data_IF_527447768364
#
_entry.id   IF_527447768364
#
_cell.length_a   1.000
_cell.length_b   1.000
_cell.length_c   1.000
_cell.angle_alpha   90.00
_cell.angle_beta   90.00
_cell.angle_gamma   90.00
#
_symmetry.space_group_name_H-M   'P 1'
#
loop_
_entity.id
_entity.type
_entity.pdbx_description
1 polymer ?
#
# COMPACT_ATOMS: atom_id res chain seq x y z
N UNK A 1 10.35 27.49 16.04
CA UNK A 1 9.12 27.65 15.17
C UNK A 1 9.10 27.61 13.97
N UNK A 2 9.17 26.63 13.31
CA UNK A 2 9.17 25.97 12.07
C UNK A 2 8.44 24.67 12.08
N UNK A 3 7.24 24.26 12.43
CA UNK A 3 6.61 23.25 12.48
C UNK A 3 6.85 22.45 10.95
N UNK A 4 7.64 21.35 10.62
CA UNK A 4 7.68 20.86 9.11
C UNK A 4 6.58 19.46 9.51
N UNK A 5 5.14 20.14 9.29
CA UNK A 5 4.18 19.31 8.68
C UNK A 5 4.15 18.48 7.86
N UNK A 6 4.93 17.15 8.04
CA UNK A 6 5.24 16.40 6.64
C UNK A 6 4.48 14.92 7.03
N UNK A 7 4.02 15.26 5.50
CA UNK A 7 2.88 14.20 4.80
C UNK A 7 1.54 13.46 5.73
N UNK A 8 0.56 14.22 5.50
CA UNK A 8 -0.48 13.93 5.76
C UNK A 8 -1.59 13.78 4.41
N UNK A 9 -1.12 12.22 3.77
CA UNK A 9 -1.86 11.83 2.89
C UNK A 9 -2.77 10.49 3.83
N UNK A 10 -4.17 11.11 4.93
CA UNK A 10 -5.46 10.58 4.78
C UNK A 10 -5.35 8.89 6.09
N UNK A 11 -5.23 9.24 6.81
CA UNK A 11 -5.36 8.46 7.98
C UNK A 11 -5.11 6.75 7.76
N UNK A 12 -3.90 7.15 8.45
CA UNK A 12 -2.97 5.93 9.45
C UNK A 12 -4.00 5.07 10.37
N UNK A 13 -4.20 3.90 9.94
CA UNK A 13 -4.55 2.87 10.75
C UNK A 13 -5.95 1.77 10.31
N UNK A 14 -6.23 2.32 9.09
CA UNK A 14 -7.41 1.21 8.42
C UNK A 14 -6.92 0.65 7.00
N UNK A 15 -7.37 -0.22 6.78
CA UNK A 15 -7.01 -0.97 5.28
C UNK A 15 -8.09 -0.25 4.12
N UNK A 16 -7.41 0.21 3.04
CA UNK A 16 -7.92 1.10 2.47
C UNK A 16 -7.91 -0.35 1.14
N UNK A 17 -9.25 -0.39 0.54
CA UNK A 17 -9.38 -1.24 -1.08
C UNK A 17 -9.31 -0.02 -1.88
N UNK A 18 -8.69 -0.10 -3.22
CA UNK A 18 -8.85 0.58 -4.45
C UNK A 18 -10.19 0.87 -5.48
N UNK A 19 -10.69 2.02 -5.39
CA UNK A 19 -12.24 2.21 -5.61
C UNK A 19 -12.30 1.34 -7.10
N UNK A 20 -11.34 0.64 -7.88
CA UNK A 20 -11.54 -0.11 -9.10
C UNK A 20 -11.82 -1.49 -9.18
N UNK A 21 -11.52 -1.53 -7.43
CA UNK A 21 -11.78 -3.35 -7.12
C UNK A 21 -13.24 -3.93 -7.55
N UNK A 22 -13.08 -5.06 -8.44
CA UNK A 22 -14.06 -5.57 -9.01
C UNK A 22 -14.38 -7.00 -8.29
N UNK A 23 -15.36 -7.49 -8.19
CA UNK A 23 -15.30 -8.81 -6.86
C UNK A 23 -14.65 -9.79 -6.82
N UNK A 24 -14.00 -10.04 -6.06
CA UNK A 24 -13.03 -11.15 -5.51
C UNK A 24 -11.57 -11.15 -6.69
N UNK A 25 -11.17 -10.07 -6.65
CA UNK A 25 -9.65 -9.79 -6.95
C UNK A 25 -8.95 -8.41 -6.35
N UNK A 26 -8.84 -8.13 -5.57
CA UNK A 26 -8.81 -7.08 -4.53
C UNK A 26 -7.47 -7.09 -3.77
N UNK A 27 -6.52 -5.92 -3.78
CA UNK A 27 -5.21 -6.09 -2.83
C UNK A 27 -5.82 -5.10 -1.89
N UNK A 28 -5.77 -4.81 -0.90
CA UNK A 28 -5.73 -3.82 0.74
C UNK A 28 -4.52 -3.36 1.00
N UNK A 29 -4.31 -1.71 1.43
CA UNK A 29 -3.32 -1.53 1.81
C UNK A 29 -3.28 -1.00 3.06
N UNK A 30 -2.77 -1.02 3.85
CA UNK A 30 -2.51 0.30 5.67
C UNK A 30 -1.32 0.45 5.52
N UNK A 31 -1.69 1.82 5.53
CA UNK A 31 -0.15 2.58 6.16
C UNK A 31 0.13 3.05 7.42
N UNK A 32 1.12 2.41 8.23
CA UNK A 32 1.52 2.21 9.55
C UNK A 32 2.71 3.17 9.96
N UNK A 33 3.11 3.61 10.86
CA UNK A 33 4.40 3.64 11.31
C UNK A 33 5.63 3.00 10.85
N UNK A 34 5.10 1.27 10.93
CA UNK A 34 6.25 0.51 11.01
C UNK A 34 6.49 0.23 9.29
N UNK A 35 5.61 1.16 8.25
CA UNK A 35 5.70 1.00 7.30
C UNK A 35 4.44 0.73 6.22
N UNK A 36 3.89 0.10 5.52
CA UNK A 36 3.18 -0.12 4.20
C UNK A 36 2.91 -1.85 4.43
N UNK A 37 1.86 -1.91 5.16
CA UNK A 37 1.58 -3.58 4.74
C UNK A 37 0.30 -3.46 3.47
N UNK A 38 0.46 -4.75 2.72
CA UNK A 38 -0.85 -5.08 1.53
C UNK A 38 -1.28 -6.68 1.99
N UNK A 39 -2.18 -6.87 1.51
CA UNK A 39 -2.99 -7.98 1.66
C UNK A 39 -3.59 -8.15 0.91
N UNK A 40 -4.20 -9.37 0.49
CA UNK A 40 -5.15 -10.12 -0.11
C UNK A 40 -6.55 -9.79 0.27
N UNK A 41 -7.73 -8.89 -0.32
CA UNK A 41 -8.83 -8.87 0.48
C UNK A 41 -9.49 -10.08 0.37
N UNK A 42 -9.11 -11.14 -0.10
CA UNK A 42 -10.18 -12.23 -0.19
C UNK A 42 -10.03 -13.38 1.17
N UNK A 43 -8.85 -13.03 2.07
CA UNK A 43 -8.44 -13.96 2.69
C UNK A 43 -8.39 -13.25 3.90
N UNK A 44 -9.33 -13.17 4.82
CA UNK A 44 -9.70 -12.82 6.02
C UNK A 44 -8.07 -12.47 7.00
N UNK A 45 -7.69 -13.57 7.08
CA UNK A 45 -6.38 -13.83 8.00
C UNK A 45 -5.00 -14.39 6.96
N UNK A 46 -5.05 -13.93 5.70
CA UNK A 46 -4.05 -14.37 4.89
C UNK A 46 -2.55 -13.41 4.98
N UNK A 47 -1.24 -13.80 4.33
CA UNK A 47 -0.12 -13.50 4.94
C UNK A 47 -0.30 -11.72 4.32
N UNK A 48 0.59 -11.02 5.49
CA UNK A 48 0.25 -9.36 5.22
C UNK A 48 2.37 -9.65 4.65
N UNK A 49 2.21 -8.42 3.70
CA UNK A 49 3.63 -8.32 2.93
C UNK A 49 3.84 -7.16 4.12
N UNK A 50 4.96 -6.71 4.35
CA UNK A 50 5.25 -5.56 5.14
C UNK A 50 6.70 -4.95 4.08
N UNK A 51 6.10 -3.99 3.67
CA UNK A 51 7.57 -2.66 2.81
C UNK A 51 7.55 -2.02 4.23
N UNK A 52 8.84 -0.97 4.03
CA UNK A 52 9.59 0.07 4.77
C UNK A 52 9.15 1.24 3.85
N UNK A 53 8.97 2.44 3.80
CA UNK A 53 8.67 3.60 3.04
C UNK A 53 9.35 3.31 1.86
N UNK A 54 10.71 3.27 1.91
CA UNK A 54 11.85 3.30 0.84
C UNK A 54 11.71 2.36 -0.27
N UNK A 55 11.26 0.97 0.45
CA UNK A 55 10.95 -0.35 -0.22
C UNK A 55 9.17 0.33 -1.25
N UNK A 56 8.63 0.89 -0.32
CA UNK A 56 7.26 1.04 -1.18
C UNK A 56 7.42 2.29 -2.21
N UNK A 57 8.16 3.30 -2.19
CA UNK A 57 8.21 4.19 -3.05
C UNK A 57 8.85 3.67 -4.18
N UNK A 58 10.01 2.76 -4.60
CA UNK A 58 10.73 1.88 -5.09
C UNK A 58 9.63 1.06 -6.22
N UNK A 59 8.46 0.32 -4.80
CA UNK A 59 7.71 -0.22 -5.67
C UNK A 59 7.06 0.41 -6.65
N UNK A 60 6.55 1.20 -6.55
CA UNK A 60 5.04 1.78 -6.91
C UNK A 60 6.05 2.64 -7.96
N UNK A 61 7.11 3.08 -7.95
CA UNK A 61 8.31 3.50 -8.96
C UNK A 61 7.92 2.55 -10.61
N UNK A 62 8.51 1.06 -9.79
CA UNK A 62 8.75 -0.11 -10.68
C UNK A 62 7.56 -0.18 -11.24
N UNK A 63 6.12 -0.07 -10.53
CA UNK A 63 4.84 -0.81 -11.39
C UNK A 63 4.74 0.76 -12.06
N UNK A 64 4.98 1.53 -11.68
CA UNK A 64 4.92 2.71 -13.01
C UNK A 64 5.66 2.63 -14.08
N UNK A 65 6.83 2.04 -13.87
CA UNK A 65 7.45 2.25 -15.33
C UNK A 65 7.19 0.38 -16.03
N UNK A 66 6.40 0.13 -15.61
CA UNK A 66 6.04 -1.54 -16.04
C UNK A 66 7.02 -2.36 -16.40
N UNK A 67 8.18 -2.55 -14.94
CA UNK A 67 8.65 -3.51 -14.27
C UNK A 67 8.01 -4.91 -13.84
N UNK A 68 6.81 -4.82 -13.62
CA UNK A 68 6.22 -5.73 -13.25
C UNK A 68 5.04 -6.34 -14.59
N UNK A 69 5.02 -6.14 -15.48
CA UNK A 69 4.23 -6.15 -16.98
C UNK A 69 4.96 -7.55 -17.22
N UNK A 70 4.37 -9.01 -16.43
CA UNK A 70 5.11 -9.90 -17.01
C UNK A 70 3.73 -10.27 -18.50
N UNK A 71 4.16 -10.16 -19.26
CA UNK A 71 3.53 -10.39 -20.83
C UNK A 71 4.02 -11.56 -21.40
#
# INVERSE_FOLDING_TARGET
>A
MRENVEFECGRSGEWRVSSFCQPGSCVEVKITPAGVLVRDSKVDAGPVLVFTDEEWIVFIAGVRAGEFDIG
#
